data_IF_108329740928
#
_entry.id   IF_108329740928
#
_cell.length_a   1.000
_cell.length_b   1.000
_cell.length_c   1.000
_cell.angle_alpha   90.00
_cell.angle_beta   90.00
_cell.angle_gamma   90.00
#
_symmetry.space_group_name_H-M   'P 1'
#
loop_
_entity.id
_entity.type
_entity.pdbx_description
1 polymer ?
#
# COMPACT_ATOMS: atom_id res chain seq x y z
N UNK A 1 -46.29 -53.25 23.10
CA UNK A 1 -44.81 -53.66 22.30
C UNK A 1 -44.60 -52.91 20.63
N UNK A 2 -45.50 -52.55 20.26
CA UNK A 2 -45.75 -52.04 19.24
C UNK A 2 -45.14 -50.52 18.54
N UNK A 3 -44.97 -49.78 19.95
CA UNK A 3 -44.99 -48.29 19.41
C UNK A 3 -43.40 -48.17 20.04
N UNK A 4 -42.73 -48.82 20.24
CA UNK A 4 -41.30 -49.01 21.29
C UNK A 4 -39.98 -49.33 19.90
N UNK A 5 -40.96 -50.06 19.06
CA UNK A 5 -40.00 -50.15 17.76
C UNK A 5 -39.70 -49.72 16.94
N UNK A 6 -40.91 -48.74 16.80
CA UNK A 6 -40.76 -47.94 15.81
C UNK A 6 -40.05 -46.12 16.07
N UNK A 7 -39.46 -46.28 17.45
CA UNK A 7 -39.00 -44.98 17.46
C UNK A 7 -37.08 -45.58 17.86
N UNK A 8 -37.40 -47.01 17.98
CA UNK A 8 -35.43 -47.32 17.95
C UNK A 8 -35.08 -47.60 16.05
N UNK A 9 -35.96 -47.28 15.26
CA UNK A 9 -35.94 -48.14 14.03
C UNK A 9 -35.94 -46.50 13.67
N UNK A 10 -36.51 -44.97 13.84
CA UNK A 10 -36.24 -44.03 13.37
C UNK A 10 -34.89 -43.33 13.96
N UNK A 11 -35.01 -43.46 15.37
CA UNK A 11 -33.43 -43.41 15.98
C UNK A 11 -32.05 -43.82 14.99
N UNK A 12 -31.99 -45.38 14.76
CA UNK A 12 -30.82 -46.00 14.19
C UNK A 12 -30.86 -45.30 12.52
N UNK A 13 -31.96 -44.79 12.00
CA UNK A 13 -31.69 -44.30 10.57
C UNK A 13 -31.25 -42.67 11.07
N UNK A 14 -31.47 -41.87 11.51
CA UNK A 14 -30.89 -40.83 12.53
C UNK A 14 -29.71 -41.04 12.22
N UNK A 15 -29.21 -41.72 12.93
CA UNK A 15 -27.43 -41.99 12.86
C UNK A 15 -26.62 -42.46 11.85
N UNK A 16 -27.61 -42.65 10.93
CA UNK A 16 -26.77 -43.04 9.79
C UNK A 16 -26.71 -41.99 8.86
N UNK A 17 -27.36 -40.85 9.18
CA UNK A 17 -27.38 -39.87 7.71
C UNK A 17 -26.59 -38.45 8.56
N UNK A 18 -25.75 -38.66 9.57
CA UNK A 18 -25.04 -37.45 10.30
C UNK A 18 -23.30 -37.32 10.19
N UNK A 19 -23.02 -38.77 9.61
CA UNK A 19 -21.22 -38.52 9.52
C UNK A 19 -21.07 -38.12 7.85
N UNK A 20 -21.00 -37.06 7.96
CA UNK A 20 -20.43 -36.04 7.08
C UNK A 20 -19.25 -35.89 7.39
N UNK A 21 -17.97 -37.42 7.10
CA UNK A 21 -16.69 -37.19 7.01
C UNK A 21 -16.86 -36.13 6.20
N UNK A 22 -16.24 -34.69 6.97
CA UNK A 22 -15.51 -33.67 5.97
C UNK A 22 -14.25 -33.71 5.11
N UNK A 23 -14.41 -34.85 4.42
CA UNK A 23 -13.31 -35.11 3.20
C UNK A 23 -12.44 -33.69 3.15
N UNK A 24 -11.58 -32.59 3.54
CA UNK A 24 -11.55 -32.29 2.75
C UNK A 24 -10.48 -32.60 1.75
N UNK A 25 -11.14 -32.35 0.54
CA UNK A 25 -10.60 -32.53 -0.51
C UNK A 25 -9.58 -31.48 -0.66
N UNK A 26 -8.18 -32.48 -0.60
CA UNK A 26 -7.07 -32.31 -0.62
C UNK A 26 -6.61 -32.67 -2.20
N UNK A 27 -6.88 -31.62 -3.20
CA UNK A 27 -5.77 -31.85 -4.25
C UNK A 27 -5.14 -32.81 -4.27
N UNK A 28 -4.51 -33.34 -5.42
CA UNK A 28 -3.06 -34.19 -5.62
C UNK A 28 -1.85 -33.54 -5.05
N UNK A 29 -1.59 -34.01 -3.65
CA UNK A 29 -0.17 -33.13 -3.04
C UNK A 29 1.37 -34.22 -3.77
N UNK A 30 2.14 -33.03 -4.22
CA UNK A 30 3.39 -33.83 -4.88
C UNK A 30 4.60 -33.23 -4.73
N UNK A 31 5.59 -33.76 -5.88
CA UNK A 31 6.62 -33.28 -5.52
C UNK A 31 6.95 -32.19 -6.76
N UNK A 32 6.02 -32.01 -7.73
CA UNK A 32 5.95 -31.12 -8.63
C UNK A 32 5.26 -29.84 -8.71
N UNK A 33 5.80 -28.69 -8.91
CA UNK A 33 5.04 -27.69 -9.20
C UNK A 33 5.38 -27.24 -10.80
N UNK A 34 3.83 -26.40 -10.98
CA UNK A 34 3.58 -26.11 -12.40
C UNK A 34 4.02 -24.92 -12.83
N UNK A 35 4.75 -24.45 -11.81
CA UNK A 35 5.62 -23.15 -12.02
C UNK A 35 7.19 -23.30 -12.41
N UNK A 36 7.76 -22.81 -13.01
CA UNK A 36 9.07 -22.53 -13.21
C UNK A 36 9.61 -21.51 -11.68
N UNK A 37 10.72 -22.82 -11.14
CA UNK A 37 11.42 -22.48 -9.99
C UNK A 37 12.89 -22.05 -10.46
N UNK A 38 13.00 -20.57 -10.55
CA UNK A 38 14.16 -19.72 -10.95
C UNK A 38 15.52 -20.18 -10.63
N UNK A 39 15.44 -20.15 -9.45
CA UNK A 39 16.56 -20.77 -8.70
C UNK A 39 16.39 -21.59 -7.20
N UNK A 40 17.68 -21.46 -6.42
CA UNK A 40 17.39 -22.21 -4.92
C UNK A 40 16.23 -22.72 -4.16
N UNK A 41 15.55 -21.63 -4.41
CA UNK A 41 14.24 -21.55 -3.79
C UNK A 41 13.06 -21.53 -4.25
N UNK A 42 11.81 -21.02 -4.46
CA UNK A 42 10.60 -21.03 -4.86
C UNK A 42 10.40 -20.22 -6.00
N UNK A 43 9.50 -20.18 -6.40
CA UNK A 43 9.19 -19.27 -7.87
C UNK A 43 9.11 -17.68 -7.56
N UNK A 44 9.09 -16.60 -8.07
CA UNK A 44 9.53 -15.09 -7.83
C UNK A 44 8.61 -14.70 -8.60
N UNK A 45 7.94 -13.93 -7.86
CA UNK A 45 6.39 -12.91 -7.49
C UNK A 45 6.81 -12.21 -8.06
N UNK A 46 6.60 -11.06 -9.12
CA UNK A 46 6.87 -9.86 -9.45
C UNK A 46 5.30 -8.44 -8.70
N UNK A 47 5.51 -7.97 -8.43
CA UNK A 47 4.49 -6.64 -8.17
C UNK A 47 3.15 -7.78 -7.63
N UNK A 48 3.45 -8.39 -6.57
CA UNK A 48 2.84 -9.53 -5.81
C UNK A 48 1.36 -8.87 -5.45
N UNK A 49 1.14 -7.61 -5.34
CA UNK A 49 0.17 -6.66 -4.63
C UNK A 49 -0.23 -5.59 -5.66
N UNK A 50 0.35 -6.32 -7.07
CA UNK A 50 -0.13 -5.17 -7.74
C UNK A 50 -0.28 -3.36 -8.03
N UNK A 51 0.34 -3.19 -6.83
CA UNK A 51 0.61 -1.27 -7.07
C UNK A 51 2.36 -1.04 -6.87
N UNK A 52 2.99 -1.99 -6.54
CA UNK A 52 4.28 -1.54 -6.66
C UNK A 52 5.66 -2.10 -7.79
N UNK A 53 5.27 -2.14 -8.55
CA UNK A 53 5.86 -2.96 -9.75
C UNK A 53 7.46 -3.09 -9.91
N UNK A 54 7.88 -2.36 -9.31
CA UNK A 54 9.43 -2.60 -8.83
C UNK A 54 9.65 -3.33 -7.42
N UNK A 55 9.06 -4.25 -7.15
CA UNK A 55 9.06 -5.13 -6.09
C UNK A 55 9.17 -6.68 -6.67
N UNK A 56 9.07 -7.49 -5.51
CA UNK A 56 9.31 -9.00 -5.94
C UNK A 56 9.57 -9.99 -4.79
N UNK A 57 8.81 -11.12 -4.57
CA UNK A 57 8.50 -12.14 -3.43
C UNK A 57 9.35 -13.49 -4.22
N UNK A 58 10.84 -13.40 -3.77
CA UNK A 58 11.37 -14.82 -3.82
C UNK A 58 10.62 -15.63 -2.78
N UNK A 59 9.88 -17.08 -3.40
CA UNK A 59 9.07 -17.46 -2.18
C UNK A 59 9.62 -18.49 -1.40
N UNK A 60 9.95 -18.56 -0.59
CA UNK A 60 10.63 -19.39 0.30
C UNK A 60 10.72 -21.28 -0.21
N UNK A 61 9.99 -21.62 -1.02
CA UNK A 61 9.78 -23.33 -1.53
C UNK A 61 9.38 -24.06 -0.79
N UNK A 62 8.60 -23.63 0.81
CA UNK A 62 8.51 -24.34 1.45
C UNK A 62 9.78 -24.61 3.02
N UNK A 63 10.80 -23.97 2.38
CA UNK A 63 11.86 -23.53 3.46
C UNK A 63 11.66 -22.82 4.90
N UNK A 64 12.27 -23.13 5.90
CA UNK A 64 12.24 -21.70 6.89
C UNK A 64 13.37 -21.25 6.60
N UNK A 65 13.67 -19.76 6.57
CA UNK A 65 14.29 -18.91 6.50
C UNK A 65 14.55 -17.71 7.12
N UNK A 66 15.86 -18.01 7.39
CA UNK A 66 16.61 -17.18 8.67
C UNK A 66 18.23 -16.39 8.01
N UNK A 67 18.56 -15.16 8.91
CA UNK A 67 19.38 -14.51 8.23
C UNK A 67 19.28 -14.01 6.91
N UNK A 68 18.50 -13.75 6.60
CA UNK A 68 18.36 -13.32 5.46
C UNK A 68 18.62 -11.94 4.89
N UNK A 69 19.63 -11.70 4.23
CA UNK A 69 19.66 -10.57 3.40
C UNK A 69 19.81 -10.39 1.59
N UNK A 70 18.99 -9.00 1.32
CA UNK A 70 18.86 -8.66 0.08
C UNK A 70 20.49 -7.93 -0.41
N UNK A 71 20.79 -8.11 -1.60
CA UNK A 71 21.73 -6.67 -2.51
C UNK A 71 20.91 -6.53 -3.69
N UNK A 72 20.36 -5.65 -4.27
CA UNK A 72 20.25 -5.16 -5.54
C UNK A 72 21.37 -5.14 -6.11
N UNK A 73 22.48 -5.69 -7.12
CA UNK A 73 23.44 -5.03 -7.87
C UNK A 73 22.73 -3.94 -8.71
N UNK A 74 24.17 -3.09 -8.71
CA UNK A 74 23.70 -1.76 -9.53
C UNK A 74 24.07 -2.14 -11.01
N UNK A 75 22.86 -1.65 -12.06
CA UNK A 75 23.38 -1.72 -13.30
C UNK A 75 24.36 -0.62 -13.20
N UNK A 76 25.27 -0.35 -14.49
CA UNK A 76 26.30 0.75 -14.86
C UNK A 76 26.04 1.97 -14.56
N UNK A 77 26.87 2.13 -13.47
CA UNK A 77 26.47 3.63 -13.33
C UNK A 77 25.56 4.20 -11.69
N UNK A 78 24.83 2.33 -11.82
CA UNK A 78 23.87 2.67 -10.96
C UNK A 78 24.27 2.75 -9.02
N UNK A 79 23.57 2.46 -8.25
CA UNK A 79 23.68 2.20 -6.84
C UNK A 79 23.08 0.93 -6.44
N UNK A 80 23.90 0.56 -5.23
CA UNK A 80 23.50 -0.61 -4.50
C UNK A 80 22.17 -0.48 -3.54
N UNK A 81 21.97 -1.34 -3.67
CA UNK A 81 20.86 -1.28 -2.09
C UNK A 81 20.98 -2.58 -1.66
N UNK A 82 21.28 -2.99 -0.53
CA UNK A 82 21.46 -3.59 0.56
C UNK A 82 20.73 -3.65 1.71
N UNK A 83 20.05 -4.69 2.37
CA UNK A 83 19.36 -4.77 3.68
C UNK A 83 18.96 -5.68 4.06
N UNK A 84 18.95 -6.02 5.32
CA UNK A 84 18.20 -7.59 6.21
C UNK A 84 16.94 -7.50 5.91
N UNK A 85 16.05 -8.81 6.26
CA UNK A 85 14.55 -9.03 6.09
C UNK A 85 14.72 -9.58 7.53
N UNK A 86 13.57 -8.86 8.63
CA UNK A 86 13.43 -9.67 9.66
C UNK A 86 12.74 -11.08 9.31
N UNK A 87 12.82 -11.80 10.39
CA UNK A 87 12.22 -13.05 10.68
C UNK A 87 10.51 -13.09 10.57
N UNK A 88 9.99 -11.87 10.70
CA UNK A 88 9.00 -11.93 11.12
C UNK A 88 7.95 -11.51 9.25
N UNK A 89 8.81 -10.74 8.46
CA UNK A 89 8.17 -10.33 7.02
C UNK A 89 9.21 -11.47 6.27
N UNK A 90 9.98 -12.59 6.58
CA UNK A 90 9.73 -13.92 5.59
C UNK A 90 8.81 -14.93 5.70
N UNK A 91 7.95 -14.59 7.01
CA UNK A 91 6.97 -15.75 7.86
C UNK A 91 5.43 -15.08 6.89
N UNK A 92 5.59 -13.54 7.17
CA UNK A 92 4.44 -13.14 6.19
C UNK A 92 4.12 -13.00 4.96
N UNK A 93 5.66 -13.05 4.35
CA UNK A 93 5.39 -13.19 3.06
C UNK A 93 5.27 -14.47 2.15
N UNK A 94 5.68 -15.33 3.48
CA UNK A 94 6.68 -17.08 2.97
C UNK A 94 7.38 -16.86 1.59
N UNK A 95 8.37 -16.30 1.53
CA UNK A 95 9.10 -15.96 1.22
C UNK A 95 10.39 -14.52 1.41
N UNK A 96 11.36 -14.18 0.70
CA UNK A 96 12.14 -13.28 0.59
C UNK A 96 11.46 -11.91 -0.03
N UNK A 97 10.95 -10.58 0.40
CA UNK A 97 10.52 -9.66 -0.03
C UNK A 97 12.03 -8.72 -0.46
N UNK A 98 11.96 -8.56 -1.78
CA UNK A 98 12.95 -7.90 -2.76
C UNK A 98 12.07 -6.09 -3.32
N UNK A 99 12.91 -5.16 -2.35
CA UNK A 99 12.57 -3.93 -2.43
C UNK A 99 13.65 -3.51 -3.42
N UNK A 100 13.32 -2.32 -4.61
CA UNK A 100 14.08 -1.65 -4.88
C UNK A 100 14.62 -2.13 -6.36
N UNK A 101 14.31 -2.53 -7.00
CA UNK A 101 14.29 -2.71 -8.74
C UNK A 101 14.68 -1.45 -9.25
N UNK A 102 15.24 -1.79 -10.64
CA UNK A 102 15.50 -0.46 -11.30
C UNK A 102 14.10 -1.16 -12.51
N UNK A 103 13.47 0.01 -12.83
CA UNK A 103 12.60 -0.19 -13.96
C UNK A 103 13.49 -0.47 -15.44
N UNK A 104 12.08 -0.69 -16.30
CA UNK A 104 12.73 -1.69 -17.62
C UNK A 104 13.87 -2.03 -17.42
N UNK A 105 13.96 -2.89 -16.65
CA UNK A 105 15.55 -3.82 -16.46
C UNK A 105 15.59 -4.78 -15.93
N UNK A 106 16.43 -5.84 -16.64
CA UNK A 106 16.60 -7.29 -15.75
C UNK A 106 17.65 -7.50 -14.53
N UNK A 107 17.04 -6.61 -13.85
CA UNK A 107 17.81 -6.84 -12.29
C UNK A 107 18.53 -7.91 -11.75
N UNK A 108 19.58 -7.83 -10.96
CA UNK A 108 20.42 -9.08 -10.34
C UNK A 108 19.84 -8.56 -9.36
N UNK A 109 19.79 -9.86 -8.60
CA UNK A 109 18.99 -9.98 -7.01
C UNK A 109 20.08 -10.70 -6.25
N UNK A 110 21.14 -10.03 -5.66
CA UNK A 110 21.74 -11.56 -4.81
C UNK A 110 21.55 -11.72 -3.31
N UNK A 111 20.72 -12.81 -2.66
CA UNK A 111 20.23 -13.10 -1.60
C UNK A 111 21.14 -13.86 -1.24
N UNK A 112 21.81 -13.48 0.30
CA UNK A 112 22.19 -14.83 1.43
C UNK A 112 21.29 -14.98 2.53
N UNK A 113 21.07 -16.34 2.84
CA UNK A 113 20.37 -17.01 3.82
C UNK A 113 21.00 -18.38 4.42
N UNK A 114 20.51 -18.47 5.65
CA UNK A 114 20.43 -19.67 6.58
C UNK A 114 19.28 -20.65 5.77
N UNK A 115 19.21 -21.34 5.49
CA UNK A 115 17.99 -22.32 5.15
C UNK A 115 17.94 -23.48 5.97
N UNK A 116 16.50 -23.42 6.84
CA UNK A 116 16.30 -24.46 8.10
C UNK A 116 16.28 -25.72 7.08
N UNK A 117 16.08 -26.78 6.92
CA UNK A 117 15.64 -28.35 6.58
C UNK A 117 15.70 -29.70 7.07
N UNK A 118 15.04 -30.09 7.48
CA UNK A 118 14.92 -31.40 8.84
C UNK A 118 15.88 -31.43 9.32
N UNK A 119 16.05 -30.17 10.11
CA UNK A 119 16.40 -29.35 11.45
C UNK A 119 18.44 -29.14 11.24
N UNK A 120 18.42 -29.11 9.85
CA UNK A 120 19.86 -28.76 9.76
C UNK A 120 20.05 -27.55 9.19
N UNK A 121 20.71 -26.36 9.36
CA UNK A 121 20.74 -24.71 9.26
C UNK A 121 22.30 -25.08 7.94
N UNK A 122 21.55 -25.06 6.87
CA UNK A 122 22.56 -24.32 5.37
C UNK A 122 22.77 -23.38 4.99
N UNK A 123 23.72 -22.78 5.05
CA UNK A 123 23.98 -21.28 4.48
C UNK A 123 24.22 -21.23 2.98
N UNK A 124 23.18 -20.49 2.26
CA UNK A 124 23.25 -20.15 0.63
C UNK A 124 23.19 -19.02 0.15
N UNK A 125 23.95 -19.06 -0.42
CA UNK A 125 23.51 -17.52 -1.27
C UNK A 125 23.26 -18.07 -3.12
N UNK A 126 22.25 -17.33 -3.41
CA UNK A 126 21.92 -17.20 -5.04
C UNK A 126 21.58 -16.15 -5.74
N UNK A 127 21.72 -16.12 -6.76
CA UNK A 127 21.48 -14.69 -7.55
C UNK A 127 20.32 -14.97 -8.43
N UNK A 128 19.32 -13.72 -8.61
CA UNK A 128 18.15 -13.92 -9.75
C UNK A 128 18.20 -13.03 -10.36
N UNK A 129 17.97 -13.35 -11.45
CA UNK A 129 17.76 -12.27 -12.49
C UNK A 129 16.24 -12.11 -12.89
N UNK A 130 15.87 -10.89 -12.21
CA UNK A 130 14.12 -10.29 -12.09
C UNK A 130 13.92 -9.35 -12.87
N UNK A 131 13.53 -9.33 -14.26
CA UNK A 131 12.56 -8.47 -15.23
C UNK A 131 11.33 -7.58 -14.28
N UNK A 132 11.92 -5.88 -14.35
CA UNK A 132 10.90 -5.65 -13.68
C UNK A 132 10.19 -4.56 -15.05
N UNK A 133 8.94 -3.98 -14.59
CA UNK A 133 8.39 -2.96 -15.79
C UNK A 133 8.90 -1.58 -16.10
N UNK A 134 8.92 -1.31 -16.76
CA UNK A 134 8.71 0.16 -17.24
C UNK A 134 7.94 1.40 -16.55
N UNK A 135 8.30 2.38 -16.38
CA UNK A 135 7.28 2.77 -14.97
C UNK A 135 6.41 3.47 -16.10
N UNK A 136 4.94 3.42 -15.17
CA UNK A 136 3.71 3.66 -16.27
C UNK A 136 3.16 4.32 -15.44
N UNK A 137 2.61 5.56 -15.93
CA UNK A 137 1.17 6.32 -15.20
C UNK A 137 0.68 6.93 -16.47
N UNK A 138 -0.75 6.64 -15.98
CA UNK A 138 -2.23 6.95 -17.49
C UNK A 138 -1.39 8.52 -17.82
N UNK A 139 -1.56 8.47 -18.94
CA UNK A 139 -1.61 10.03 -19.72
C UNK A 139 -3.03 10.94 -19.24
N UNK A 140 -2.72 12.19 -19.23
CA UNK A 140 -3.51 13.07 -19.07
C UNK A 140 -3.93 14.03 -19.86
N UNK A 141 -3.42 13.53 -20.75
CA UNK A 141 -4.36 14.28 -22.32
C UNK A 141 -3.38 16.07 -22.22
N UNK A 142 -2.85 16.27 -21.35
CA UNK A 142 -2.08 17.29 -21.54
C UNK A 142 -0.84 17.93 -21.83
N UNK A 143 -0.65 18.90 -22.85
CA UNK A 143 1.13 19.23 -23.45
C UNK A 143 2.10 19.25 -22.40
N UNK A 144 1.43 19.60 -20.71
CA UNK A 144 2.50 19.80 -20.26
C UNK A 144 3.18 18.05 -19.31
N UNK A 145 2.36 16.86 -19.65
CA UNK A 145 2.82 15.68 -19.43
C UNK A 145 3.70 15.34 -20.31
N UNK A 146 5.56 15.44 -20.01
CA UNK A 146 6.37 15.03 -20.85
C UNK A 146 7.31 13.66 -20.39
N UNK A 147 6.52 12.76 -19.38
CA UNK A 147 7.18 12.02 -19.02
C UNK A 147 6.36 11.14 -18.34
N UNK A 148 6.25 10.11 -17.71
CA UNK A 148 5.19 8.96 -16.70
C UNK A 148 5.75 9.75 -15.37
N UNK A 149 6.52 9.72 -14.35
CA UNK A 149 7.05 10.56 -13.05
C UNK A 149 7.24 12.14 -13.49
N UNK A 150 8.61 11.90 -14.63
CA UNK A 150 9.02 13.41 -14.49
C UNK A 150 10.07 12.91 -16.10
N UNK A 151 10.10 14.55 -16.77
CA UNK A 151 10.97 14.17 -17.81
C UNK A 151 12.70 13.64 -17.69
N UNK A 152 13.05 14.28 -16.82
CA UNK A 152 14.57 13.95 -16.62
C UNK A 152 14.73 14.60 -15.27
N UNK A 153 15.69 13.77 -14.45
CA UNK A 153 16.42 13.79 -13.14
C UNK A 153 18.20 14.62 -13.42
N UNK A 154 17.91 15.78 -12.76
CA UNK A 154 19.32 16.79 -12.94
C UNK A 154 20.32 16.74 -11.36
N UNK A 155 20.30 15.20 -11.42
CA UNK A 155 21.90 15.18 -10.06
C UNK A 155 22.75 16.26 -9.80
N UNK A 156 22.31 17.40 -9.04
CA UNK A 156 23.55 18.55 -8.63
C UNK A 156 24.89 17.59 -7.60
N UNK A 157 24.53 17.62 -6.70
CA UNK A 157 25.43 17.10 -6.23
C UNK A 157 25.31 15.93 -4.74
N UNK A 158 26.38 14.99 -5.30
CA UNK A 158 26.54 13.55 -4.06
C UNK A 158 27.49 13.58 -3.22
N UNK A 159 27.33 14.27 -2.11
CA UNK A 159 28.94 13.78 -1.36
C UNK A 159 29.02 11.90 -1.05
N UNK A 160 30.28 11.66 -0.41
CA UNK A 160 30.46 10.22 -0.62
C UNK A 160 29.27 9.89 0.25
N UNK A 161 29.45 10.00 1.63
CA UNK A 161 28.59 10.00 2.36
C UNK A 161 27.16 9.73 2.56
N UNK A 162 26.47 10.26 1.44
CA UNK A 162 25.19 10.18 0.80
C UNK A 162 24.83 9.40 -0.20
N UNK A 163 26.02 8.95 -0.78
CA UNK A 163 25.60 8.24 -2.15
C UNK A 163 24.34 6.95 -1.72
N UNK A 164 24.08 6.06 -0.54
CA UNK A 164 23.42 4.92 -0.34
C UNK A 164 21.57 5.95 0.01
N UNK A 165 21.72 6.98 -0.04
CA UNK A 165 20.60 7.72 0.17
C UNK A 165 19.00 7.38 -0.63
N UNK A 166 18.11 6.91 -0.31
CA UNK A 166 16.61 6.71 -0.79
C UNK A 166 15.87 8.47 -0.50
N UNK A 167 14.94 9.07 -1.87
CA UNK A 167 14.07 9.78 -0.94
C UNK A 167 13.14 9.42 -1.58
N UNK A 168 11.95 9.47 -0.91
CA UNK A 168 10.05 9.34 -1.07
C UNK A 168 10.13 10.64 -1.72
N UNK A 169 9.33 10.79 -3.21
CA UNK A 169 8.48 11.87 -3.61
C UNK A 169 7.24 12.18 -3.88
N UNK A 170 6.19 12.35 -3.31
CA UNK A 170 4.92 12.66 -3.10
C UNK A 170 4.73 14.17 -4.10
N UNK A 171 4.69 13.85 -5.22
CA UNK A 171 4.12 14.85 -6.46
C UNK A 171 2.89 14.38 -6.87
N UNK A 172 2.50 15.57 -7.68
CA UNK A 172 1.34 15.79 -8.13
C UNK A 172 0.87 15.78 -9.54
N UNK A 173 0.72 15.04 -10.23
CA UNK A 173 -0.04 14.60 -12.01
C UNK A 173 -0.42 16.22 -12.26
N UNK A 174 -0.97 16.21 -13.60
CA UNK A 174 -1.69 17.92 -13.76
C UNK A 174 -3.14 17.42 -13.60
N UNK A 175 -3.91 18.26 -13.63
CA UNK A 175 -4.98 18.22 -13.61
C UNK A 175 -5.38 17.75 -15.02
N UNK A 176 -5.90 16.39 -15.32
CA UNK A 176 -6.59 16.49 -16.34
C UNK A 176 -8.31 16.55 -16.64
N UNK A 177 -8.74 16.38 -17.62
CA UNK A 177 -10.24 16.92 -18.15
C UNK A 177 -10.88 15.11 -17.34
N UNK A 178 -10.51 14.35 -16.94
CA UNK A 178 -10.72 13.22 -16.32
C UNK A 178 -11.10 13.94 -14.69
N UNK A 179 -10.09 14.33 -14.08
CA UNK A 179 -10.33 15.28 -12.72
C UNK A 179 -11.25 16.00 -12.61
N UNK A 180 -11.42 17.26 -13.92
CA UNK A 180 -12.32 18.24 -13.78
C UNK A 180 -13.67 18.10 -13.85
N UNK A 181 -14.40 17.09 -14.00
CA UNK A 181 -15.99 16.96 -14.12
C UNK A 181 -16.69 16.76 -13.10
N UNK A 182 -15.74 16.24 -11.80
CA UNK A 182 -17.24 15.92 -10.35
C UNK A 182 -16.94 17.85 -10.23
N UNK A 183 -18.09 17.77 -9.22
CA UNK A 183 -18.58 19.22 -8.83
C UNK A 183 -19.51 18.94 -7.53
N UNK A 184 -19.08 19.67 -6.56
CA UNK A 184 -20.12 19.69 -5.39
C UNK A 184 -20.98 20.86 -5.44
N UNK A 185 -21.97 20.13 -5.63
CA UNK A 185 -23.17 21.06 -6.16
C UNK A 185 -24.04 21.52 -5.36
N UNK A 186 -24.14 20.73 -4.01
CA UNK A 186 -25.20 20.89 -3.16
C UNK A 186 -25.21 19.58 -2.07
N UNK A 187 -24.60 20.04 -0.49
CA UNK A 187 -24.26 21.71 -0.02
C UNK A 187 -23.44 22.13 -0.68
N UNK A 188 -23.56 23.30 -0.33
CA UNK A 188 -22.38 24.30 -0.75
C UNK A 188 -20.92 24.58 -0.08
N UNK A 189 -19.79 24.27 -0.55
CA UNK A 189 -18.56 24.24 0.31
C UNK A 189 -17.79 22.96 -0.03
N UNK A 190 -16.53 22.95 0.36
CA UNK A 190 -15.96 21.51 0.77
C UNK A 190 -14.59 21.95 -0.78
N UNK A 191 -13.99 21.11 -1.23
CA UNK A 191 -13.20 20.63 -2.04
C UNK A 191 -13.08 19.55 -2.97
N UNK A 192 -14.51 18.90 -3.30
CA UNK A 192 -14.29 17.34 -4.36
C UNK A 192 -13.34 18.19 -5.25
N UNK A 193 -13.56 18.69 -6.26
CA UNK A 193 -12.68 19.72 -6.86
C UNK A 193 -11.56 19.20 -7.35
N UNK A 194 -10.53 18.85 -6.11
CA UNK A 194 -9.18 18.95 -5.37
C UNK A 194 -8.63 17.50 -5.89
N UNK A 195 -8.34 17.12 -7.37
CA UNK A 195 -8.27 15.74 -7.60
C UNK A 195 -7.34 16.05 -8.96
N UNK A 196 -6.57 15.33 -8.67
CA UNK A 196 -4.93 15.22 -9.40
C UNK A 196 -4.56 13.42 -9.33
N UNK A 197 -4.02 13.16 -10.69
CA UNK A 197 -3.24 11.96 -10.49
C UNK A 197 -2.10 11.76 -9.45
N UNK A 198 -1.89 10.87 -8.74
CA UNK A 198 -0.78 10.80 -7.71
C UNK A 198 0.43 10.57 -8.55
N UNK A 199 1.70 11.07 -8.06
CA UNK A 199 3.31 10.85 -8.94
C UNK A 199 3.64 10.10 -7.40
N UNK A 200 3.54 9.45 -7.01
CA UNK A 200 4.76 8.69 -5.66
C UNK A 200 5.75 7.64 -6.06
N UNK A 201 6.69 7.67 -5.74
CA UNK A 201 7.92 7.53 -6.16
C UNK A 201 9.60 7.22 -5.33
N UNK A 202 10.44 6.72 -5.41
CA UNK A 202 11.51 6.81 -4.95
C UNK A 202 12.70 6.76 -5.55
N UNK A 203 13.44 7.59 -5.45
CA UNK A 203 15.03 7.85 -6.08
C UNK A 203 16.06 7.61 -5.26
N UNK A 204 16.71 7.04 -5.82
CA UNK A 204 18.09 7.22 -5.92
C UNK A 204 18.81 7.92 -5.96
N UNK A 205 20.16 8.21 -5.34
CA UNK A 205 21.43 9.39 -5.42
C UNK A 205 21.69 9.38 -7.01
N UNK A 206 21.40 8.53 -7.97
CA UNK A 206 21.87 8.79 -9.27
C UNK A 206 20.61 8.60 -10.28
N UNK A 207 19.58 9.61 -9.31
CA UNK A 207 18.53 9.77 -10.16
C UNK A 207 17.20 8.86 -10.61
N UNK A 208 17.75 7.49 -10.38
CA UNK A 208 17.07 6.52 -10.63
C UNK A 208 15.56 5.92 -10.00
N UNK A 209 14.78 5.53 -10.69
CA UNK A 209 13.67 4.95 -10.05
C UNK A 209 13.61 4.09 -9.32
N UNK A 210 13.48 3.43 -8.06
CA UNK A 210 13.34 2.67 -7.28
C UNK A 210 12.07 1.80 -6.92
N UNK A 211 11.37 2.45 -6.81
CA UNK A 211 10.00 2.47 -6.17
C UNK A 211 8.78 3.42 -6.72
N UNK A 212 8.15 2.79 -7.00
CA UNK A 212 6.38 4.01 -7.22
C UNK A 212 4.82 3.31 -6.93
N UNK A 213 4.36 3.44 -6.77
CA UNK A 213 2.85 3.43 -6.20
C UNK A 213 2.44 3.74 -7.81
N UNK A 214 2.06 2.35 -8.36
CA UNK A 214 0.84 2.03 -9.20
C UNK A 214 -0.50 2.35 -9.18
N UNK A 215 -1.17 3.55 -9.18
CA UNK A 215 -2.42 3.96 -8.71
C UNK A 215 -3.26 3.32 -9.53
N UNK A 216 -3.43 1.86 -9.40
CA UNK A 216 -4.64 0.92 -9.56
C UNK A 216 -6.03 0.93 -9.01
N UNK A 217 -7.02 0.90 -10.42
CA UNK A 217 -8.76 1.18 -9.50
C UNK A 217 -9.41 0.82 -8.07
N UNK A 218 -8.55 -0.35 -7.77
CA UNK A 218 -8.81 -0.70 -6.35
C UNK A 218 -8.54 -0.05 -5.31
N UNK A 219 -7.11 0.82 -5.39
CA UNK A 219 -6.60 1.99 -4.58
C UNK A 219 -7.02 3.37 -5.24
N UNK A 220 -6.85 3.29 -6.36
CA UNK A 220 -7.06 5.14 -6.61
C UNK A 220 -7.76 4.98 -8.41
N UNK A 221 -9.01 5.85 -8.41
CA UNK A 221 -9.79 5.47 -9.51
C UNK A 221 -9.91 7.23 -9.71
N UNK A 222 -10.12 8.08 -10.76
CA UNK A 222 -9.86 8.89 -11.13
C UNK A 222 -11.45 9.32 -11.56
N UNK A 223 -12.20 8.60 -11.79
CA UNK A 223 -13.22 8.85 -11.78
C UNK A 223 -14.76 8.57 -10.73
N UNK A 224 -13.83 8.26 -9.80
CA UNK A 224 -14.80 7.90 -8.36
C UNK A 224 -14.54 8.66 -7.25
N UNK A 225 -15.35 9.62 -6.75
CA UNK A 225 -15.76 10.62 -5.91
C UNK A 225 -15.39 9.77 -4.55
N UNK A 226 -15.24 8.53 -4.40
CA UNK A 226 -14.59 8.21 -3.19
C UNK A 226 -12.95 7.79 -3.55
N UNK A 227 -12.91 7.23 -4.42
CA UNK A 227 -10.94 6.72 -4.74
C UNK A 227 -10.63 7.68 -5.33
N UNK A 228 -10.90 8.77 -5.44
CA UNK A 228 -10.30 9.76 -6.42
C UNK A 228 -9.47 11.06 -4.90
N UNK A 229 -8.80 11.98 -5.32
CA UNK A 229 -8.73 13.30 -4.42
C UNK A 229 -7.19 13.42 -4.46
N UNK A 230 -6.50 14.14 -3.86
CA UNK A 230 -5.00 14.38 -3.50
C UNK A 230 -4.27 13.52 -2.55
N UNK A 231 -3.41 12.47 -3.38
CA UNK A 231 -2.69 11.78 -1.91
C UNK A 231 -1.49 12.62 -1.55
N UNK A 232 -2.16 12.46 0.26
CA UNK A 232 -1.35 13.59 1.05
C UNK A 232 -0.77 13.02 2.54
N UNK A 233 0.69 13.71 2.90
CA UNK A 233 0.51 13.29 4.34
C UNK A 233 1.08 11.49 4.18
N UNK A 234 1.67 11.28 3.45
CA UNK A 234 2.50 10.22 3.38
C UNK A 234 3.37 10.25 4.53
N UNK A 235 3.39 9.18 5.58
CA UNK A 235 4.59 9.21 6.53
C UNK A 235 4.71 7.93 7.06
N UNK A 236 6.33 7.48 7.31
CA UNK A 236 6.66 6.41 7.60
C UNK A 236 6.18 5.99 9.13
N UNK A 237 5.48 4.83 9.32
CA UNK A 237 4.83 4.66 10.39
C UNK A 237 6.28 3.78 11.05
N UNK A 238 6.11 3.77 12.67
CA UNK A 238 7.20 2.69 13.49
C UNK A 238 7.24 1.20 13.18
N UNK A 239 6.46 0.50 12.11
CA UNK A 239 6.38 -0.73 11.77
C UNK A 239 6.85 -0.65 10.48
N UNK A 240 7.59 0.47 9.93
CA UNK A 240 8.52 0.33 8.76
C UNK A 240 7.35 0.78 7.52
N UNK A 241 5.74 0.59 7.30
CA UNK A 241 5.08 0.86 6.39
C UNK A 241 4.50 2.04 6.38
N UNK A 242 3.90 2.75 5.08
CA UNK A 242 3.60 4.38 4.68
C UNK A 242 2.10 3.74 5.01
N UNK A 243 1.40 5.51 5.66
CA UNK A 243 0.38 5.75 5.51
C UNK A 243 0.01 7.18 4.92
N UNK A 244 -1.02 7.26 4.69
CA UNK A 244 -1.64 8.57 3.97
C UNK A 244 -2.68 8.39 3.39
N UNK A 245 -3.58 10.05 3.10
CA UNK A 245 -4.66 10.09 2.83
C UNK A 245 -4.75 11.04 1.27
N UNK A 246 -6.18 10.74 1.09
CA UNK A 246 -6.82 11.56 -0.39
C UNK A 246 -8.19 11.33 -0.45
N UNK A 247 -8.69 12.76 -0.63
CA UNK A 247 -10.34 12.63 -0.71
C UNK A 247 -11.02 12.31 0.36
N UNK A 248 -11.61 11.35 0.01
CA UNK A 248 -12.79 10.45 1.23
C UNK A 248 -12.20 9.27 1.54
N UNK A 249 -10.65 9.00 2.06
CA UNK A 249 -10.07 7.86 1.99
C UNK A 249 -8.82 8.08 2.65
N UNK A 250 -7.99 7.09 4.13
CA UNK A 250 -6.88 7.39 4.57
C UNK A 250 -6.60 5.66 4.38
N UNK A 251 -5.21 5.31 4.17
CA UNK A 251 -4.85 4.31 4.13
C UNK A 251 -3.43 3.88 4.42
N UNK A 252 -2.79 2.59 4.69
CA UNK A 252 -1.20 2.44 4.94
C UNK A 252 -1.31 0.90 4.53
N UNK A 253 -0.24 0.96 3.89
CA UNK A 253 0.49 0.26 2.99
C UNK A 253 1.95 0.16 3.37
N UNK A 254 2.42 -1.23 3.00
CA UNK A 254 3.69 -1.29 3.20
C UNK A 254 4.62 -1.47 2.10
N UNK A 255 5.73 -1.25 1.59
CA UNK A 255 6.42 -0.93 0.48
C UNK A 255 6.44 -2.02 -0.70
N UNK A 256 5.87 -3.25 -0.22
CA UNK A 256 5.48 -4.10 -1.03
C UNK A 256 4.02 -4.07 -1.82
N UNK A 257 3.68 -3.20 -1.69
CA UNK A 257 2.12 -2.82 -1.81
C UNK A 257 0.76 -3.67 -1.14
N UNK A 258 1.33 -4.33 0.03
CA UNK A 258 0.41 -5.07 1.18
C UNK A 258 -0.54 -4.09 1.64
N UNK A 259 -1.77 -4.31 1.46
CA UNK A 259 -3.20 -3.10 2.37
C UNK A 259 -2.44 -3.95 4.00
N UNK A 260 -2.50 -2.55 4.66
CA UNK A 260 -2.69 -3.18 6.29
C UNK A 260 -3.83 -2.54 6.90
N UNK A 261 -4.49 -1.23 5.83
CA UNK A 261 -6.02 -0.98 5.57
C UNK A 261 -6.33 0.24 4.66
N UNK A 262 -7.66 0.24 4.60
CA UNK A 262 -8.23 1.37 3.44
C UNK A 262 -9.40 1.58 3.64
N UNK A 263 -9.31 2.91 4.22
CA UNK A 263 -10.56 3.12 4.89
C UNK A 263 -11.45 4.42 4.50
N UNK A 264 -12.76 4.63 4.62
CA UNK A 264 -13.16 5.98 4.47
C UNK A 264 -13.23 6.85 5.41
N UNK A 265 -13.15 8.04 5.27
CA UNK A 265 -13.64 8.97 6.21
C UNK A 265 -14.81 8.56 7.24
N UNK A 266 -14.62 8.64 8.38
CA UNK A 266 -16.04 8.84 9.60
C UNK A 266 -17.32 9.89 8.19
N UNK A 267 -18.59 9.14 9.08
CA UNK A 267 -19.34 10.24 7.83
C UNK A 267 -19.81 11.41 8.46
N UNK A 268 -19.33 12.40 9.41
CA UNK A 268 -19.23 13.81 10.13
C UNK A 268 -18.07 14.62 9.10
N UNK A 269 -17.18 13.53 8.31
CA UNK A 269 -16.24 14.65 7.79
C UNK A 269 -16.15 14.05 6.41
N UNK A 270 -15.13 14.58 5.72
CA UNK A 270 -14.88 14.74 4.28
C UNK A 270 -13.79 15.20 3.96
N UNK A 271 -13.31 15.31 2.80
CA UNK A 271 -12.32 16.00 2.14
C UNK A 271 -10.08 15.79 3.05
N UNK A 272 -10.48 14.86 3.24
CA UNK A 272 -9.15 14.31 3.85
C UNK A 272 -7.70 15.10 3.44
N UNK A 273 -7.01 16.02 3.67
CA UNK A 273 -6.06 16.67 2.32
C UNK A 273 -4.66 17.15 3.25
N UNK A 274 -3.65 17.78 2.99
CA UNK A 274 -2.08 17.66 3.77
C UNK A 274 -1.49 16.64 4.40
N UNK A 275 -2.33 16.23 5.50
CA UNK A 275 -1.59 15.61 6.41
C UNK A 275 -2.56 14.33 7.41
N UNK A 276 -1.44 13.22 7.73
CA UNK A 276 -2.24 11.91 8.17
C UNK A 276 -0.58 11.96 9.54
N UNK A 277 -1.41 11.75 10.74
CA UNK A 277 -0.17 11.59 11.39
C UNK A 277 -0.36 10.41 12.34
N UNK A 278 0.67 9.74 12.96
CA UNK A 278 0.57 8.46 13.82
C UNK A 278 0.60 9.09 15.00
N UNK A 279 0.05 8.58 16.40
CA UNK A 279 0.10 8.81 17.40
C UNK A 279 0.48 7.80 18.28
N UNK A 280 1.69 7.92 19.18
CA UNK A 280 2.57 6.83 20.38
C UNK A 280 0.95 5.68 20.56
N UNK A 281 -0.01 6.74 20.85
CA UNK A 281 -1.39 5.58 21.17
C UNK A 281 -1.70 4.93 20.44
N UNK A 282 -1.57 4.50 19.29
CA UNK A 282 -1.64 3.75 18.02
C UNK A 282 -2.66 4.47 17.38
N UNK A 283 -3.46 5.43 17.57
CA UNK A 283 -4.05 6.20 16.63
C UNK A 283 -3.83 7.04 15.63
N UNK A 284 -4.32 7.49 15.02
CA UNK A 284 -4.17 8.42 13.63
C UNK A 284 -4.86 10.22 13.74
N UNK A 285 -3.80 11.04 13.11
CA UNK A 285 -4.64 12.33 13.56
C UNK A 285 -4.80 12.73 11.74
N UNK A 286 -6.09 13.11 11.16
CA UNK A 286 -6.42 13.36 9.86
C UNK A 286 -6.86 14.55 9.84
N UNK A 287 -6.08 15.37 9.26
CA UNK A 287 -6.67 16.67 8.44
C UNK A 287 -8.11 16.62 7.01
N UNK A 288 -8.80 17.51 7.70
CA UNK A 288 -9.97 16.84 7.03
C UNK A 288 -10.77 18.36 7.25
N UNK A 289 -12.26 18.24 6.65
CA UNK A 289 -13.57 19.07 6.52
C UNK A 289 -14.54 18.00 7.43
N UNK A 290 -15.10 19.12 8.00
CA UNK A 290 -16.93 18.45 8.29
C UNK A 290 -17.66 18.92 7.28
N UNK A 291 -18.46 17.73 7.43
CA UNK A 291 -19.92 17.72 6.51
C UNK A 291 -21.20 18.27 5.81
N UNK A 292 -21.39 18.82 7.29
CA UNK A 292 -22.66 19.54 7.44
C UNK A 292 -22.24 20.05 8.65
N UNK A 293 -21.84 21.15 8.67
CA UNK A 293 -21.63 22.30 10.12
C UNK A 293 -22.94 22.89 9.59
N UNK A 294 -24.38 23.44 10.78
CA UNK A 294 -24.82 24.25 10.34
C UNK A 294 -24.14 24.96 11.25
N UNK A 295 -24.01 26.68 10.34
CA UNK A 295 -23.55 27.68 10.82
C UNK A 295 -24.77 28.58 12.00
N UNK A 296 -24.24 29.84 12.25
CA UNK A 296 -24.95 30.75 13.11
C UNK A 296 -26.31 31.04 12.04
N UNK A 297 -25.84 31.40 10.92
CA UNK A 297 -26.83 31.83 10.36
C UNK A 297 -28.39 30.75 9.17
N UNK A 298 -27.80 29.73 9.83
CA UNK A 298 -28.62 28.84 9.62
C UNK A 298 -28.25 27.83 8.25
N UNK A 299 -27.31 28.13 7.75
CA UNK A 299 -26.99 27.45 6.16
C UNK A 299 -26.05 26.42 6.77
N UNK A 300 -26.42 25.17 5.93
CA UNK A 300 -25.30 24.35 6.32
C UNK A 300 -24.11 24.17 5.42
N UNK A 301 -23.22 23.97 5.54
CA UNK A 301 -21.62 23.47 4.79
C UNK A 301 -21.15 22.36 4.80
N UNK A 302 -19.68 22.37 3.98
CA UNK A 302 -18.81 21.38 3.50
C UNK A 302 -17.69 22.48 4.33
N UNK A 303 -17.59 22.59 5.87
CA UNK A 303 -16.36 23.27 5.45
C UNK A 303 -14.69 22.86 4.73
N UNK A 304 -13.85 23.46 5.26
CA UNK A 304 -12.07 23.26 4.28
C UNK A 304 -10.97 23.70 5.00
N UNK A 305 -10.28 22.17 5.05
CA UNK A 305 -8.91 22.35 5.84
C UNK A 305 -9.05 22.68 7.15
N UNK A 306 -10.61 22.22 8.49
CA UNK A 306 -10.28 23.27 9.43
C UNK A 306 -11.02 22.39 10.21
N UNK A 307 -10.74 21.00 10.22
CA UNK A 307 -11.38 19.97 11.34
C UNK A 307 -9.74 18.72 11.35
N UNK A 308 -9.43 18.85 12.34
CA UNK A 308 -8.10 17.60 12.57
C UNK A 308 -9.44 16.76 13.56
N UNK A 309 -8.89 15.26 13.02
CA UNK A 309 -9.75 14.00 13.13
C UNK A 309 -8.92 13.23 14.04
N UNK A 310 -8.90 12.49 15.29
CA UNK A 310 -8.47 11.63 16.17
C UNK A 310 -9.08 10.19 15.76
N UNK A 311 -8.50 9.12 15.28
CA UNK A 311 -9.24 7.59 14.47
C UNK A 311 -8.06 6.42 15.52
N UNK A 312 -8.67 5.59 16.11
CA UNK A 312 -8.42 5.06 16.82
C UNK A 312 -7.85 3.67 15.51
N UNK A 313 -6.80 2.76 15.78
CA UNK A 313 -6.54 1.87 15.10
C UNK A 313 -7.55 0.80 14.02
N UNK A 314 -9.06 1.21 14.84
CA UNK A 314 -9.93 0.27 13.96
C UNK A 314 -10.97 1.28 13.10
N UNK A 315 -10.38 2.69 13.72
CA UNK A 315 -11.15 3.66 12.33
C UNK A 315 -12.43 4.16 13.09
N UNK A 316 -12.43 4.15 14.25
CA UNK A 316 -13.46 4.50 15.24
C UNK A 316 -13.33 6.30 15.59
N UNK A 317 -13.57 6.89 15.71
CA UNK A 317 -13.42 8.52 15.99
C UNK A 317 -13.52 8.51 17.67
N UNK A 318 -11.90 9.21 17.82
CA UNK A 318 -12.38 9.28 19.41
C UNK A 318 -12.43 10.62 19.48
N UNK A 319 -12.04 11.74 19.21
CA UNK A 319 -12.06 12.98 19.41
C UNK A 319 -11.75 13.39 17.98
N UNK A 320 -12.43 14.78 17.64
CA UNK A 320 -12.38 16.20 16.78
C UNK A 320 -11.89 17.91 17.24
N UNK A 321 -11.17 18.23 16.98
CA UNK A 321 -10.53 19.63 17.24
C UNK A 321 -11.24 20.13 15.28
N UNK A 322 -12.13 20.98 16.04
CA UNK A 322 -12.95 22.18 15.16
C UNK A 322 -12.14 23.54 14.86
N UNK A 323 -11.00 23.69 13.81
CA UNK A 323 -10.25 24.83 14.35
C UNK A 323 -11.38 25.97 13.85
N UNK A 324 -12.79 25.74 13.19
CA UNK A 324 -13.38 27.21 13.37
C UNK A 324 -13.78 27.78 14.87
N UNK A 325 -14.41 26.71 15.50
CA UNK A 325 -14.48 26.99 17.28
C UNK A 325 -13.79 27.01 17.97
N UNK A 326 -12.33 26.62 17.94
CA UNK A 326 -11.32 27.04 18.63
C UNK A 326 -10.42 28.40 17.96
N UNK A 327 -9.92 28.61 16.94
CA UNK A 327 -9.24 29.75 16.06
C UNK A 327 -10.45 31.34 16.00
N UNK A 328 -9.51 31.67 15.00
CA UNK A 328 -10.75 32.80 14.52
C UNK A 328 -10.23 33.00 13.20
N UNK A 329 -11.88 32.05 12.70
CA UNK A 329 -11.92 32.06 11.14
C UNK A 329 -12.37 33.30 10.46
N UNK A 330 -12.32 34.41 11.23
CA UNK A 330 -12.52 36.17 10.38
C UNK A 330 -10.96 36.87 10.58
N UNK A 331 -10.14 36.45 10.88
CA UNK A 331 -8.37 37.04 10.89
C UNK A 331 -8.12 36.75 9.55
N UNK A 332 -7.78 37.67 8.72
CA UNK A 332 -7.26 37.83 7.58
C UNK A 332 -5.87 38.66 7.92
N UNK A 333 -5.05 38.80 8.43
CA UNK A 333 -3.61 39.56 8.65
C UNK A 333 -2.81 38.37 9.00
N UNK A 334 -2.52 37.51 8.39
CA UNK A 334 -1.14 36.61 9.05
C UNK A 334 0.19 37.02 7.61
#
# INVERSE_FOLDING_TARGET
>A
MKKVFSSAIVAAMLLSVGVNSAFAMGGPSGAKTDYIVVNKLGEVVVNPYKIAPLTAIIKDGGYTLKDVSVTIVPKKGGQTISYKIADKKLKQYAGIPVFGLYADYVNKVEVSYTKIFKGENIKETAQYDIYAPAVFVDPDGTYLQKGGLFSSVDVKKVDGEFKDRLYFFNNLGNKSTKSAKAIWNNPTGGALEWNQTPLNFILDTKGEVRWYLLPIRDLYDIDSAYKAGIMMGFKQNDDGAMSWGFGQRYVKYDLMGREIFDRRLPSSYADFSHSMDDAPNGNFFLRAASFNVKRPDGKNVHTVRDVIVEVDANGNVVDDWRLYEILDPYRDDV
#
